data_IF_012233352874
#
_entry.id   IF_012233352874
#
_cell.length_a   1.000
_cell.length_b   1.000
_cell.length_c   1.000
_cell.angle_alpha   90.00
_cell.angle_beta   90.00
_cell.angle_gamma   90.00
#
_symmetry.space_group_name_H-M   'P 1'
#
loop_
_entity.id
_entity.type
_entity.pdbx_description
1 polymer ?
#
# COMPACT_ATOMS: atom_id res chain seq x y z
N UNK A 1 18.11 3.75 19.28
CA UNK A 1 16.54 3.06 19.29
C UNK A 1 15.59 4.26 18.99
N UNK A 2 14.98 3.92 17.45
CA UNK A 2 13.75 4.46 17.18
C UNK A 2 13.42 3.61 15.73
N UNK A 3 13.06 2.54 16.33
CA UNK A 3 11.74 1.94 15.20
C UNK A 3 10.60 2.84 15.05
N UNK A 4 10.66 4.27 14.03
CA UNK A 4 9.80 5.41 13.92
C UNK A 4 8.98 4.75 12.37
N UNK A 5 7.56 4.34 13.22
CA UNK A 5 6.85 2.95 11.90
C UNK A 5 6.88 3.51 10.50
N UNK A 6 6.94 2.26 9.49
CA UNK A 6 6.89 2.28 8.52
C UNK A 6 6.34 3.32 7.01
N UNK A 7 5.64 3.94 8.01
CA UNK A 7 4.99 5.75 7.15
C UNK A 7 5.64 6.69 7.83
N UNK A 8 6.30 6.33 8.74
CA UNK A 8 7.03 7.70 9.18
C UNK A 8 8.55 7.58 8.97
N UNK A 9 9.40 6.51 7.82
CA UNK A 9 10.69 6.88 7.55
C UNK A 9 10.22 8.12 6.07
N UNK A 10 11.15 8.01 6.13
CA UNK A 10 11.31 9.06 5.10
C UNK A 10 11.83 8.49 3.71
N UNK A 11 12.35 7.69 3.51
CA UNK A 11 12.93 6.76 2.65
C UNK A 11 11.23 5.87 1.81
N UNK A 12 10.55 5.32 2.92
CA UNK A 12 9.47 5.11 2.67
C UNK A 12 8.25 6.16 2.03
N UNK A 13 8.15 7.56 2.51
CA UNK A 13 7.32 7.98 2.08
C UNK A 13 7.97 9.26 0.89
N UNK A 14 9.39 9.27 0.63
CA UNK A 14 9.63 9.83 -0.55
C UNK A 14 9.19 8.46 -2.12
N UNK A 15 9.71 7.62 -1.65
CA UNK A 15 8.94 6.26 -2.76
C UNK A 15 7.90 6.19 -3.02
N UNK A 16 6.76 6.10 -1.98
CA UNK A 16 5.65 6.79 -2.26
C UNK A 16 5.25 7.64 -3.13
N UNK A 17 5.90 8.84 -2.79
CA UNK A 17 5.29 10.46 -3.75
C UNK A 17 5.89 10.06 -4.62
N UNK A 18 7.02 10.08 -5.41
CA UNK A 18 7.39 9.30 -6.48
C UNK A 18 6.31 8.50 -7.40
N UNK A 19 6.17 7.26 -6.96
CA UNK A 19 5.31 6.21 -7.51
C UNK A 19 4.16 5.76 -7.54
N UNK A 20 3.45 6.97 -6.39
CA UNK A 20 2.34 6.14 -6.32
C UNK A 20 1.28 7.35 -5.45
N UNK A 21 0.04 7.54 -6.04
CA UNK A 21 -1.25 8.35 -5.53
C UNK A 21 -1.60 7.63 -3.30
N UNK A 22 -1.14 8.15 -2.85
CA UNK A 22 -1.54 7.53 -1.34
C UNK A 22 -2.84 7.80 -0.84
N UNK A 23 -3.39 6.66 -0.97
CA UNK A 23 -5.05 6.84 -0.09
C UNK A 23 -5.40 6.70 1.06
N UNK A 24 -5.55 6.56 1.65
CA UNK A 24 -6.05 6.38 3.38
C UNK A 24 -7.43 6.60 3.34
N UNK A 25 -8.29 5.22 3.91
CA UNK A 25 -9.37 5.23 4.28
C UNK A 25 -9.26 4.52 6.00
N UNK A 26 -10.33 5.39 6.49
CA UNK A 26 -10.45 5.15 8.01
C UNK A 26 -11.72 4.54 8.28
N UNK A 27 -11.51 3.59 9.74
CA UNK A 27 -12.63 3.07 9.85
C UNK A 27 -14.11 3.64 10.58
N UNK A 28 -15.56 3.41 10.03
CA UNK A 28 -16.20 4.23 10.18
C UNK A 28 -17.08 4.40 9.05
N UNK A 29 -16.99 6.28 8.05
CA UNK A 29 -17.00 6.63 7.29
C UNK A 29 -16.69 6.15 6.07
N UNK A 30 -15.46 4.98 5.73
CA UNK A 30 -15.13 4.18 4.66
C UNK A 30 -15.68 2.96 5.04
N UNK A 31 -16.66 2.37 5.62
CA UNK A 31 -16.75 1.30 5.52
C UNK A 31 -17.25 0.51 4.57
N UNK A 32 -18.06 1.41 3.48
CA UNK A 32 -18.25 1.05 2.09
C UNK A 32 -16.57 0.55 1.74
N UNK A 33 -15.85 1.36 1.49
CA UNK A 33 -14.74 0.80 0.70
C UNK A 33 -13.88 -0.67 1.20
N UNK A 34 -13.77 -0.57 2.63
CA UNK A 34 -13.81 -1.94 3.44
C UNK A 34 -14.39 -2.75 2.42
N UNK A 35 -15.67 -3.01 2.60
CA UNK A 35 -16.08 -3.88 1.88
C UNK A 35 -16.04 -4.00 0.66
N UNK A 36 -15.63 -2.84 0.02
CA UNK A 36 -15.72 -3.11 -2.05
C UNK A 36 -14.11 -3.65 -1.75
N UNK A 37 -13.52 -3.48 -1.22
CA UNK A 37 -11.75 -4.33 -1.18
C UNK A 37 -11.75 -5.16 -0.37
N UNK A 38 -12.78 -6.10 0.35
CA UNK A 38 -12.52 -7.32 0.47
C UNK A 38 -11.54 -6.94 2.20
N UNK A 39 -11.84 -5.59 2.72
CA UNK A 39 -11.15 -6.08 3.86
C UNK A 39 -11.30 -6.45 5.38
N UNK A 40 -10.40 -7.49 5.96
CA UNK A 40 -10.68 -8.14 6.46
C UNK A 40 -10.11 -7.65 7.98
N UNK A 41 -8.66 -7.60 7.99
CA UNK A 41 -7.77 -6.80 8.78
C UNK A 41 -6.88 -5.75 8.51
N UNK A 42 -6.92 -4.75 9.60
CA UNK A 42 -6.04 -3.84 9.16
C UNK A 42 -4.75 -3.30 10.39
N UNK A 43 -3.38 -3.26 9.96
CA UNK A 43 -3.22 -2.79 8.60
C UNK A 43 -3.30 -2.98 7.21
N UNK A 44 -3.60 -2.85 6.14
CA UNK A 44 -4.06 -3.52 4.66
C UNK A 44 -3.62 -2.54 3.70
N UNK A 45 -2.76 -2.86 3.31
CA UNK A 45 -2.67 -2.28 2.07
C UNK A 45 -2.92 -2.59 0.53
N UNK A 46 -3.63 -1.86 -0.36
CA UNK A 46 -3.78 -2.92 -1.62
C UNK A 46 -3.24 -1.62 -2.28
N UNK A 47 -2.58 -2.44 -3.77
CA UNK A 47 -2.02 -1.65 -4.69
C UNK A 47 -3.25 -1.74 -5.72
N UNK A 48 -3.25 -1.08 -6.41
CA UNK A 48 -4.42 -0.72 -7.91
C UNK A 48 -3.54 0.02 -8.79
N UNK A 49 -3.94 -0.68 -10.23
CA UNK A 49 -3.55 0.12 -11.54
C UNK A 49 -4.40 1.11 -11.76
N UNK A 50 -3.95 2.09 -12.43
CA UNK A 50 -4.84 3.13 -13.09
C UNK A 50 -6.32 2.77 -13.60
N UNK A 51 -6.25 1.69 -13.83
CA UNK A 51 -8.12 0.97 -14.35
C UNK A 51 -8.62 0.61 -12.46
N UNK A 52 -8.27 0.57 -11.45
CA UNK A 52 -8.51 0.20 -10.67
C UNK A 52 -8.33 -1.34 -10.13
N UNK A 53 -7.77 -2.27 -10.82
CA UNK A 53 -7.41 -3.32 -10.88
C UNK A 53 -6.23 -3.69 -9.91
N UNK A 54 -6.55 -4.56 -8.96
CA UNK A 54 -5.85 -5.23 -7.72
C UNK A 54 -4.76 -5.78 -8.24
N UNK A 55 -3.60 -5.23 -8.20
CA UNK A 55 -2.13 -5.90 -8.48
C UNK A 55 -1.67 -6.53 -7.00
N UNK A 56 -1.56 -5.76 -6.45
CA UNK A 56 -1.21 -6.11 -5.10
C UNK A 56 -1.37 -6.58 -3.52
N UNK A 57 -1.12 -6.90 -3.02
CA UNK A 57 -2.17 -6.61 -1.10
C UNK A 57 -1.00 -7.04 -0.25
N UNK A 58 -0.74 -6.30 0.81
CA UNK A 58 0.36 -6.55 1.70
C UNK A 58 -0.37 -6.75 2.91
N UNK A 59 -0.78 -7.45 3.62
CA UNK A 59 -1.80 -7.43 5.01
C UNK A 59 -0.20 -7.81 6.08
N UNK A 60 -1.07 -6.60 7.06
CA UNK A 60 -0.58 -6.34 8.74
C UNK A 60 0.64 -5.27 7.91
N UNK A 61 1.93 -5.19 8.91
CA UNK A 61 3.15 -4.63 9.46
C UNK A 61 4.46 -5.30 8.92
N UNK A 62 5.02 -4.29 8.08
CA UNK A 62 6.39 -4.49 7.50
C UNK A 62 7.39 -3.60 7.88
N UNK A 63 8.64 -3.86 8.05
CA UNK A 63 9.59 -3.24 8.21
C UNK A 63 9.69 -2.13 7.04
N UNK A 64 10.53 -1.05 6.90
CA UNK A 64 10.82 -0.06 6.00
C UNK A 64 10.95 -0.47 4.22
N UNK A 65 12.11 -1.40 4.67
CA UNK A 65 12.63 -2.06 3.36
C UNK A 65 11.79 -3.08 3.12
N UNK A 66 11.16 -3.85 3.65
CA UNK A 66 10.79 -4.64 3.08
C UNK A 66 9.39 -4.55 2.91
N UNK A 67 8.69 -3.15 3.06
CA UNK A 67 7.70 -3.01 2.39
C UNK A 67 7.89 -1.92 1.60
N UNK A 68 9.32 -1.43 0.89
CA UNK A 68 9.92 -0.46 -0.77
C UNK A 68 9.45 -1.52 -1.28
N UNK A 69 9.97 -3.13 -0.81
CA UNK A 69 9.99 -4.47 -2.03
C UNK A 69 8.41 -4.71 -2.22
N UNK A 70 7.83 -4.97 -1.49
CA UNK A 70 6.57 -4.72 -1.51
C UNK A 70 5.63 -4.26 -2.74
N UNK A 71 6.08 -2.71 -2.66
CA UNK A 71 5.76 -1.88 -3.42
C UNK A 71 6.13 -1.94 -4.90
N UNK A 72 7.64 -2.19 -4.97
CA UNK A 72 8.20 -2.55 -6.49
C UNK A 72 7.54 -3.68 -6.55
N UNK A 73 7.17 -5.02 -6.16
CA UNK A 73 6.49 -5.75 -6.56
C UNK A 73 5.48 -5.57 -7.56
N UNK A 74 4.64 -4.81 -6.36
CA UNK A 74 3.13 -4.58 -7.34
C UNK A 74 3.42 -3.66 -8.95
N UNK A 75 4.68 -3.14 -8.38
CA UNK A 75 5.22 -2.06 -9.76
C UNK A 75 5.29 -2.56 -10.75
N UNK A 76 6.30 -3.65 -10.85
CA UNK A 76 7.03 -4.78 -11.72
C UNK A 76 5.69 -5.80 -12.27
N UNK A 77 4.58 -5.80 -11.45
CA UNK A 77 3.43 -6.26 -11.81
C UNK A 77 2.47 -5.73 -12.92
N UNK A 78 2.61 -4.56 -13.06
CA UNK A 78 1.83 -3.35 -13.60
C UNK A 78 2.53 -3.34 -15.50
N UNK A 79 4.05 -3.28 -14.70
CA UNK A 79 5.02 -3.35 -16.19
C UNK A 79 4.86 -4.52 -17.27
N UNK A 80 4.89 -5.59 -16.44
CA UNK A 80 4.72 -6.87 -17.04
C UNK A 80 3.40 -7.28 -17.92
N UNK A 81 2.27 -6.52 -18.15
CA UNK A 81 1.06 -6.37 -19.10
C UNK A 81 1.30 -5.69 -20.39
N UNK A 82 2.31 -6.46 -21.11
CA UNK A 82 2.43 -6.10 -22.69
C UNK A 82 2.87 -6.92 -23.55
#
# INVERSE_FOLDING_TARGET
>A
MMETGTFLNEKVQDYIKQHFIPLKYGSGSDAGQFLRLNVKATPMYIILDPGGNELHRVPGFFRPDAFIAQLETARTASAGDK
#
